data_IF_754379163030
#
_entry.id   IF_754379163030
#
_cell.length_a   1.000
_cell.length_b   1.000
_cell.length_c   1.000
_cell.angle_alpha   90.00
_cell.angle_beta   90.00
_cell.angle_gamma   90.00
#
_symmetry.space_group_name_H-M   'P 1'
#
loop_
_entity.id
_entity.type
_entity.pdbx_description
1 polymer ?
#
# COMPACT_ATOMS: atom_id res chain seq x y z
N UNK A 1 -18.65 -38.80 5.36
CA UNK A 1 -19.80 -37.98 4.82
C UNK A 1 -19.88 -36.86 6.67
N UNK A 2 -19.37 -36.93 7.02
CA UNK A 2 -19.67 -36.14 8.34
C UNK A 2 -19.18 -34.58 8.56
N UNK A 3 -18.04 -34.56 7.18
CA UNK A 3 -17.41 -32.78 7.22
C UNK A 3 -18.77 -31.30 6.51
N UNK A 4 -19.36 -32.21 5.81
CA UNK A 4 -20.14 -31.52 4.91
C UNK A 4 -21.54 -30.71 5.85
N UNK A 5 -21.82 -31.24 6.69
CA UNK A 5 -22.97 -31.31 7.65
C UNK A 5 -22.71 -29.58 8.97
N UNK A 6 -21.40 -29.58 9.48
CA UNK A 6 -20.77 -28.85 10.12
C UNK A 6 -20.91 -27.41 9.61
N UNK A 7 -20.67 -26.86 8.08
CA UNK A 7 -20.71 -25.77 7.87
C UNK A 7 -21.79 -25.16 7.45
N UNK A 8 -23.07 -26.38 7.28
CA UNK A 8 -24.70 -26.17 6.84
C UNK A 8 -25.13 -25.57 8.57
N UNK A 9 -24.51 -26.21 9.52
CA UNK A 9 -24.78 -25.36 11.19
C UNK A 9 -24.49 -24.32 11.46
N UNK A 10 -23.05 -24.41 10.81
CA UNK A 10 -22.72 -22.80 10.80
C UNK A 10 -23.08 -21.62 10.27
N UNK A 11 -23.31 -22.09 9.16
CA UNK A 11 -24.65 -21.13 8.47
C UNK A 11 -25.69 -20.36 8.92
N UNK A 12 -26.43 -21.12 9.54
CA UNK A 12 -27.82 -21.41 10.15
C UNK A 12 -27.78 -20.31 11.34
N UNK A 13 -26.69 -21.07 12.65
CA UNK A 13 -26.45 -19.89 13.15
C UNK A 13 -25.85 -18.17 13.14
N UNK A 14 -25.33 -18.28 12.22
CA UNK A 14 -24.84 -16.92 11.70
C UNK A 14 -26.24 -15.95 11.29
N UNK A 15 -27.06 -16.69 10.75
CA UNK A 15 -28.67 -16.37 10.43
C UNK A 15 -28.90 -15.88 11.39
N UNK A 16 -29.35 -16.53 12.38
CA UNK A 16 -29.89 -16.15 14.03
C UNK A 16 -29.29 -14.39 14.55
N UNK A 17 -27.96 -15.06 14.60
CA UNK A 17 -27.58 -13.39 14.69
C UNK A 17 -27.67 -12.57 14.21
N UNK A 18 -27.78 -12.82 13.00
CA UNK A 18 -28.80 -11.73 12.40
C UNK A 18 -29.80 -11.05 12.31
N UNK A 19 -30.70 -11.43 13.39
CA UNK A 19 -32.16 -11.14 13.23
C UNK A 19 -32.51 -10.54 15.09
N UNK A 20 -31.99 -10.57 15.42
CA UNK A 20 -31.81 -9.85 16.99
C UNK A 20 -31.78 -8.30 17.13
N UNK A 21 -31.35 -7.14 16.34
CA UNK A 21 -31.47 -5.74 16.37
C UNK A 21 -32.75 -5.03 15.93
N UNK A 22 -33.98 -5.74 16.35
CA UNK A 22 -35.67 -5.09 16.36
C UNK A 22 -35.95 -5.49 17.75
N UNK A 23 -35.43 -4.55 18.63
CA UNK A 23 -36.43 -4.60 19.94
C UNK A 23 -35.76 -3.87 21.31
N UNK A 24 -35.99 -2.25 20.73
CA UNK A 24 -35.67 -1.32 21.58
C UNK A 24 -36.14 -0.27 21.24
N UNK A 25 -37.48 -0.26 21.13
CA UNK A 25 -38.28 1.31 20.92
C UNK A 25 -39.44 0.66 22.11
N UNK A 26 -40.00 1.74 22.83
CA UNK A 26 -40.66 3.36 22.56
C UNK A 26 -40.18 4.24 23.96
N UNK A 27 -39.57 3.56 24.86
CA UNK A 27 -39.42 4.77 26.11
C UNK A 27 -38.49 5.25 26.07
N UNK A 28 -37.40 5.05 25.13
CA UNK A 28 -36.48 6.20 24.90
C UNK A 28 -36.58 6.78 23.41
N UNK A 29 -37.29 7.59 23.62
CA UNK A 29 -37.44 8.26 22.06
C UNK A 29 -36.98 9.99 22.22
N UNK A 30 -37.14 10.38 23.54
CA UNK A 30 -36.77 11.88 23.64
C UNK A 30 -35.01 12.39 24.13
N UNK A 31 -34.83 11.64 24.96
CA UNK A 31 -33.42 11.58 25.66
C UNK A 31 -32.39 10.85 24.57
N UNK A 32 -32.52 10.47 23.28
CA UNK A 32 -31.78 9.69 22.79
C UNK A 32 -31.41 10.34 21.54
N UNK A 33 -32.72 11.98 21.40
CA UNK A 33 -32.70 12.45 19.88
C UNK A 33 -31.33 13.09 20.17
N UNK A 34 -31.23 13.84 21.44
CA UNK A 34 -30.11 14.87 21.61
C UNK A 34 -28.99 13.74 21.73
N UNK A 35 -29.13 12.80 22.45
CA UNK A 35 -27.27 11.63 23.07
C UNK A 35 -27.30 11.31 21.84
N UNK A 36 -28.18 10.84 20.53
CA UNK A 36 -28.19 10.10 19.50
C UNK A 36 -28.10 11.21 18.63
N UNK A 37 -28.10 12.59 18.29
CA UNK A 37 -27.27 13.70 17.49
C UNK A 37 -26.10 13.61 17.63
N UNK A 38 -25.56 13.61 18.86
CA UNK A 38 -24.20 14.03 19.80
C UNK A 38 -23.50 12.43 19.51
N UNK A 39 -24.16 11.20 19.62
CA UNK A 39 -23.31 10.10 19.46
C UNK A 39 -23.23 10.04 17.53
N UNK A 40 -24.23 10.76 16.54
CA UNK A 40 -24.07 10.83 15.40
C UNK A 40 -22.73 11.14 15.15
N UNK A 41 -22.89 12.33 15.64
CA UNK A 41 -21.70 13.57 15.16
C UNK A 41 -20.41 12.86 15.90
N UNK A 42 -20.17 12.43 16.74
CA UNK A 42 -18.86 11.77 17.00
C UNK A 42 -18.63 10.99 16.42
N UNK A 43 -19.65 9.89 16.08
CA UNK A 43 -19.55 8.20 15.29
C UNK A 43 -18.99 9.13 13.74
N UNK A 44 -19.92 10.00 13.32
CA UNK A 44 -19.18 10.50 11.86
C UNK A 44 -17.65 11.28 11.76
N UNK A 45 -17.67 12.03 12.79
CA UNK A 45 -16.25 12.21 12.89
C UNK A 45 -14.92 11.15 13.64
N UNK A 46 -15.09 10.27 13.78
CA UNK A 46 -14.71 8.79 14.32
C UNK A 46 -14.27 8.32 12.80
N UNK A 47 -15.15 8.40 12.05
CA UNK A 47 -15.59 7.52 10.57
C UNK A 47 -14.74 8.43 9.85
N UNK A 48 -14.49 9.90 9.97
CA UNK A 48 -13.79 10.90 9.15
C UNK A 48 -12.38 10.70 9.72
N UNK A 49 -12.08 10.61 10.94
CA UNK A 49 -10.62 10.10 11.21
C UNK A 49 -10.18 9.22 10.98
N UNK A 50 -10.84 7.89 10.98
CA UNK A 50 -10.63 6.36 10.14
C UNK A 50 -10.56 6.53 8.86
N UNK A 51 -11.38 6.98 7.98
CA UNK A 51 -11.18 7.27 7.17
C UNK A 51 -9.95 7.98 6.65
N UNK A 52 -9.22 8.63 6.87
CA UNK A 52 -8.41 9.73 7.18
C UNK A 52 -6.84 9.04 7.02
N UNK A 53 -6.50 8.23 8.77
CA UNK A 53 -5.71 7.09 8.46
C UNK A 53 -6.08 6.15 7.74
N UNK A 54 -7.29 5.66 7.33
CA UNK A 54 -6.82 4.60 6.14
C UNK A 54 -6.27 4.98 4.52
N UNK A 55 -6.70 6.50 4.42
CA UNK A 55 -6.21 7.16 3.07
C UNK A 55 -4.64 7.48 3.27
N UNK A 56 -4.42 7.75 4.78
CA UNK A 56 -2.81 8.02 4.75
C UNK A 56 -1.83 6.65 4.66
N UNK A 57 -2.44 5.76 5.45
CA UNK A 57 -2.07 4.00 4.94
C UNK A 57 -2.01 3.47 3.53
N UNK A 58 -3.11 4.34 3.01
CA UNK A 58 -2.98 3.66 1.54
C UNK A 58 -1.81 4.64 0.79
N UNK A 59 -2.06 6.10 0.98
CA UNK A 59 -0.49 6.39 0.37
C UNK A 59 0.38 5.74 0.34
N UNK A 60 0.67 5.37 1.67
CA UNK A 60 1.92 4.84 2.30
C UNK A 60 2.01 3.43 1.27
N UNK A 61 1.19 2.71 1.03
CA UNK A 61 1.44 1.08 0.49
C UNK A 61 1.77 1.80 -0.95
N UNK A 62 0.87 2.34 -0.97
CA UNK A 62 1.53 2.78 -2.90
C UNK A 62 2.84 3.26 -3.10
N UNK A 63 3.45 4.14 -2.56
CA UNK A 63 4.62 4.51 -2.55
C UNK A 63 5.52 3.56 -2.01
N UNK A 64 5.51 2.55 -1.36
CA UNK A 64 5.89 1.26 -1.15
C UNK A 64 6.41 0.45 -2.18
N UNK A 65 4.90 -0.04 -3.33
CA UNK A 65 5.03 -0.67 -4.16
C UNK A 65 5.80 0.32 -5.48
N UNK A 66 5.38 1.36 -5.36
CA UNK A 66 6.69 2.33 -6.44
C UNK A 66 7.92 1.88 -6.43
N UNK A 67 8.29 1.77 -4.94
CA UNK A 67 9.72 2.04 -4.31
C UNK A 67 10.51 -0.15 -4.87
N UNK A 68 9.07 -0.62 -4.45
CA UNK A 68 9.70 -2.28 -4.93
C UNK A 68 9.53 -2.35 -6.50
N UNK A 69 8.69 -2.05 -7.25
CA UNK A 69 8.92 -1.93 -8.35
C UNK A 69 10.06 -1.60 -9.57
N UNK A 70 10.25 -0.74 -8.75
CA UNK A 70 11.52 0.26 -9.13
C UNK A 70 12.63 -0.50 -8.83
N UNK A 71 13.12 -0.92 -7.83
CA UNK A 71 14.22 -2.34 -7.57
C UNK A 71 14.18 -3.07 -8.57
N UNK A 72 12.87 -4.05 -9.04
CA UNK A 72 12.54 -4.86 -9.64
C UNK A 72 13.32 -4.76 -10.87
N UNK A 73 12.85 -3.82 -11.26
CA UNK A 73 13.23 -3.40 -13.33
C UNK A 73 14.36 -2.78 -12.87
N UNK A 74 15.07 -2.44 -11.93
CA UNK A 74 16.84 -1.97 -11.87
C UNK A 74 17.35 -3.43 -11.73
N UNK A 75 17.05 -4.41 -10.72
CA UNK A 75 17.84 -5.82 -11.17
C UNK A 75 17.36 -6.28 -12.33
N UNK A 76 16.04 -6.20 -13.00
CA UNK A 76 16.36 -7.30 -14.61
C UNK A 76 16.96 -6.52 -15.75
N UNK A 77 16.99 -5.50 -15.44
CA UNK A 77 18.61 -4.06 -16.33
C UNK A 77 19.75 -4.96 -15.76
N UNK A 78 19.92 -5.33 -14.60
CA UNK A 78 21.61 -5.34 -14.93
C UNK A 78 21.77 -6.99 -15.25
N UNK A 79 20.75 -7.54 -14.48
CA UNK A 79 20.64 -8.98 -14.69
C UNK A 79 21.27 -9.65 -16.31
N UNK A 80 19.94 -8.60 -17.68
CA UNK A 80 20.25 -8.33 -18.68
C UNK A 80 21.40 -8.28 -19.17
N UNK A 81 22.09 -7.28 -18.54
CA UNK A 81 23.56 -6.70 -18.91
C UNK A 81 24.47 -8.07 -18.71
N UNK A 82 24.40 -8.45 -17.30
CA UNK A 82 25.60 -9.65 -16.86
C UNK A 82 25.60 -10.76 -17.51
N UNK A 83 24.56 -11.08 -18.34
CA UNK A 83 24.03 -12.59 -18.60
C UNK A 83 23.22 -12.18 -19.97
N UNK A 84 22.95 -11.26 -20.74
CA UNK A 84 22.68 -11.31 -22.17
C UNK A 84 21.33 -11.48 -22.59
N UNK A 85 20.82 -12.25 -21.15
CA UNK A 85 19.18 -12.84 -21.46
C UNK A 85 18.23 -12.20 -21.00
N UNK A 86 18.25 -11.04 -21.46
CA UNK A 86 16.68 -10.26 -20.69
C UNK A 86 15.43 -10.26 -21.45
N UNK A 87 14.42 -9.70 -21.21
CA UNK A 87 13.60 -9.09 -22.09
C UNK A 87 13.78 -8.07 -22.43
N UNK A 88 12.89 -8.35 -23.94
CA UNK A 88 12.57 -7.18 -24.60
C UNK A 88 11.63 -6.23 -24.20
N UNK A 89 12.00 -4.79 -23.06
CA UNK A 89 11.44 -3.94 -22.47
C UNK A 89 11.64 -3.58 -21.51
N UNK A 90 12.95 -4.12 -20.65
CA UNK A 90 13.34 -4.00 -19.26
C UNK A 90 13.92 -2.86 -19.32
N UNK A 91 14.83 -1.72 -20.30
CA UNK A 91 14.57 -0.70 -20.17
C UNK A 91 13.72 0.34 -20.27
N UNK A 92 12.54 -0.14 -20.61
CA UNK A 92 11.38 0.29 -20.54
C UNK A 92 10.42 0.78 -19.34
N UNK A 93 10.75 -0.92 -18.69
CA UNK A 93 9.95 -0.49 -17.69
C UNK A 93 10.60 -0.04 -16.60
N UNK A 94 12.03 -0.44 -16.67
CA UNK A 94 12.77 0.87 -15.26
C UNK A 94 12.59 2.03 -15.78
N UNK A 95 12.70 2.62 -16.87
CA UNK A 95 11.97 3.79 -17.29
C UNK A 95 10.55 4.49 -16.69
N UNK A 96 9.62 3.33 -16.76
CA UNK A 96 8.30 3.35 -16.54
C UNK A 96 9.15 3.66 -14.87
N UNK A 97 9.05 2.86 -14.22
CA UNK A 97 9.06 2.68 -12.59
C UNK A 97 9.67 3.96 -12.14
N UNK A 98 10.66 4.64 -12.74
CA UNK A 98 11.63 5.62 -12.24
C UNK A 98 10.77 7.08 -12.50
N UNK A 99 9.57 6.80 -13.60
CA UNK A 99 8.46 8.26 -13.69
C UNK A 99 7.50 7.90 -12.62
N UNK A 100 7.24 7.30 -11.98
CA UNK A 100 6.40 6.76 -11.09
C UNK A 100 7.42 7.24 -9.79
N UNK A 101 8.25 7.11 -9.54
CA UNK A 101 8.76 7.02 -8.05
C UNK A 101 8.75 8.49 -8.51
N UNK A 102 9.65 9.46 -9.37
CA UNK A 102 9.64 10.92 -9.67
C UNK A 102 8.81 11.36 -9.44
N UNK A 103 7.36 10.78 -9.43
CA UNK A 103 5.60 11.00 -9.78
C UNK A 103 4.80 11.50 -7.86
N UNK A 104 5.39 10.02 -7.46
CA UNK A 104 4.64 9.87 -6.19
C UNK A 104 5.94 10.31 -4.83
N UNK A 105 7.17 10.15 -5.27
CA UNK A 105 8.18 9.98 -4.43
C UNK A 105 8.70 11.32 -3.88
N UNK A 106 9.49 11.66 -2.75
CA UNK A 106 9.83 12.83 -2.14
C UNK A 106 10.80 12.91 -3.37
N UNK A 107 11.73 14.59 -3.01
CA UNK A 107 12.13 14.68 -4.21
C UNK A 107 13.80 14.10 -3.94
N UNK A 108 14.25 13.95 -2.73
CA UNK A 108 15.06 13.30 -2.24
C UNK A 108 15.51 11.78 -3.11
N UNK A 109 14.14 11.14 -2.98
CA UNK A 109 13.86 9.82 -3.17
C UNK A 109 14.12 9.18 -5.03
N UNK A 110 13.55 10.67 -5.35
CA UNK A 110 13.53 10.77 -7.20
C UNK A 110 14.85 11.08 -7.51
N UNK A 111 15.74 11.72 -6.89
CA UNK A 111 17.53 11.87 -7.18
C UNK A 111 17.98 11.12 -7.14
N UNK A 112 18.01 10.11 -5.92
CA UNK A 112 18.66 9.05 -5.26
C UNK A 112 18.25 7.74 -6.82
N UNK A 113 16.66 7.70 -7.14
CA UNK A 113 16.39 6.69 -7.84
C UNK A 113 17.01 7.52 -9.51
N UNK A 114 17.44 8.79 -9.87
CA UNK A 114 17.95 9.07 -10.90
C UNK A 114 19.39 8.60 -11.19
N UNK A 115 20.33 8.78 -10.17
CA UNK A 115 21.70 8.40 -9.62
C UNK A 115 21.46 7.11 -9.99
N UNK A 116 21.13 5.82 -9.54
CA UNK A 116 21.02 4.76 -9.60
C UNK A 116 20.60 4.37 -11.40
N UNK A 117 19.48 4.54 -11.86
CA UNK A 117 19.50 4.75 -12.94
C UNK A 117 20.74 5.25 -14.21
N UNK A 118 21.17 6.18 -13.99
CA UNK A 118 22.34 6.49 -14.48
C UNK A 118 23.23 5.70 -14.54
N UNK A 119 23.86 5.53 -13.10
CA UNK A 119 24.51 4.42 -12.78
C UNK A 119 24.83 2.51 -13.78
N UNK A 120 23.16 2.65 -13.88
CA UNK A 120 22.97 1.39 -14.50
C UNK A 120 23.00 1.51 -15.99
N UNK A 121 22.84 2.72 -16.35
CA UNK A 121 22.90 3.14 -18.20
C UNK A 121 24.16 2.94 -18.31
N UNK A 122 25.38 3.56 -17.66
CA UNK A 122 26.76 3.61 -18.12
C UNK A 122 27.13 2.48 -17.82
N UNK A 123 26.38 1.38 -16.93
CA UNK A 123 27.33 -0.02 -16.97
C UNK A 123 28.69 0.07 -15.60
N UNK A 124 27.77 1.29 -14.57
CA UNK A 124 28.75 1.29 -13.46
C UNK A 124 29.53 -0.31 -13.00
N UNK A 125 30.67 -0.24 -12.02
CA UNK A 125 31.05 -0.80 -10.97
C UNK A 125 29.68 -1.83 -10.34
N UNK A 126 30.24 -2.87 -10.16
CA UNK A 126 29.26 -3.30 -8.91
C UNK A 126 29.13 -3.04 -7.65
N UNK A 127 29.95 -2.18 -6.84
CA UNK A 127 30.55 -1.80 -5.91
C UNK A 127 29.56 -0.17 -5.88
N UNK A 128 29.73 0.79 -6.62
CA UNK A 128 28.73 2.18 -7.08
C UNK A 128 27.54 1.61 -7.28
N UNK A 129 26.89 0.76 -7.93
CA UNK A 129 25.46 0.75 -8.00
C UNK A 129 25.09 -0.36 -6.81
N UNK A 130 25.68 -0.70 -5.80
CA UNK A 130 24.99 -1.55 -4.61
C UNK A 130 25.13 0.32 -3.73
N UNK A 131 26.35 0.94 -3.59
CA UNK A 131 26.08 2.04 -2.81
C UNK A 131 24.83 2.79 -3.40
N UNK A 132 24.64 2.85 -4.47
CA UNK A 132 23.68 3.97 -4.94
C UNK A 132 22.19 3.24 -4.48
N UNK A 133 22.00 1.86 -4.66
CA UNK A 133 20.89 1.13 -4.31
C UNK A 133 20.61 1.36 -2.99
N UNK A 134 21.68 1.51 -2.11
CA UNK A 134 21.43 1.30 -0.38
C UNK A 134 21.30 3.01 -0.50
N UNK A 135 21.85 4.05 -1.07
CA UNK A 135 21.54 5.23 -0.87
C UNK A 135 19.33 5.62 -0.90
N UNK A 136 19.44 4.85 -2.27
CA UNK A 136 17.88 4.84 -2.41
C UNK A 136 17.13 4.64 -1.62
N UNK A 137 17.31 3.17 -0.69
CA UNK A 137 17.17 2.47 0.28
C UNK A 137 16.93 3.37 1.22
N UNK A 138 18.00 4.11 1.61
CA UNK A 138 18.12 5.22 2.79
C UNK A 138 16.89 6.09 2.77
N UNK A 139 16.95 7.02 1.55
CA UNK A 139 16.00 8.11 1.06
C UNK A 139 14.56 7.34 1.40
N UNK A 140 14.31 6.08 0.81
CA UNK A 140 13.07 5.44 1.02
C UNK A 140 12.41 4.95 2.38
N UNK A 141 13.05 4.94 3.38
CA UNK A 141 13.26 4.50 4.68
C UNK A 141 12.77 5.92 5.30
N UNK A 142 13.84 6.86 5.24
CA UNK A 142 12.97 8.16 5.66
C UNK A 142 11.97 8.85 5.10
N UNK A 143 11.87 8.60 4.04
CA UNK A 143 10.45 8.96 3.42
C UNK A 143 9.15 8.36 3.88
N UNK A 144 9.39 7.18 4.14
CA UNK A 144 8.20 6.25 4.98
C UNK A 144 8.01 6.28 6.30
N UNK A 145 8.77 6.71 7.10
CA UNK A 145 8.70 6.67 8.78
C UNK A 145 7.59 8.47 9.01
#
# INVERSE_FOLDING_TARGET
MRRMNEWLIALSAALIGAGSARGGSVISARSTRAAGERQAEAALEALRLSAEEQRAARVHDQRRQACVRFLDAVGAVTETRRTGAGQPGDRTDLQRALDIVQLEGPAEVAAAARVLVDLVRRDARPDALDAAREAFLEAARRALR
#
